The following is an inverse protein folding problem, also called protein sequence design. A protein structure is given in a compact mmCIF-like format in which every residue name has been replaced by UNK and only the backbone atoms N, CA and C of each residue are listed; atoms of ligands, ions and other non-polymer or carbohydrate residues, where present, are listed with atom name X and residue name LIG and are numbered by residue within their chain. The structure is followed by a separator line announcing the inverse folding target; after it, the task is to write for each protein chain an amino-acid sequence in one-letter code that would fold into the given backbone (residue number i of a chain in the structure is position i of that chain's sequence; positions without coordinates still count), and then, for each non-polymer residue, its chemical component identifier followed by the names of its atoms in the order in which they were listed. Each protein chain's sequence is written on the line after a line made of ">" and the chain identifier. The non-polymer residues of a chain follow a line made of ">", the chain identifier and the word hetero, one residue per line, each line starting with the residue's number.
data_IF_874741841505
#
_entry.id   IF_874741841505
#
_cell.length_a   1.000
_cell.length_b   1.000
_cell.length_c   1.000
_cell.angle_alpha   90.00
_cell.angle_beta   90.00
_cell.angle_gamma   90.00
#
_symmetry.space_group_name_H-M   'P 1'
#
loop_
_entity.id
_entity.type
_entity.pdbx_description
1 polymer ?
#
# COMPACT_ATOMS: atom_id res chain seq x y z
N UNK A 1 10.04 -0.71 0.40
CA UNK A 1 8.62 -1.09 -0.23
C UNK A 1 9.11 0.04 -1.48
N UNK A 2 9.31 1.23 -1.35
CA UNK A 2 9.98 2.15 -2.57
C UNK A 2 10.84 1.74 -2.99
N UNK A 3 11.79 1.46 -2.39
CA UNK A 3 13.32 0.73 -3.61
C UNK A 3 12.97 -0.04 -4.53
N UNK A 4 12.15 -1.01 -3.91
CA UNK A 4 11.69 -2.04 -4.51
C UNK A 4 10.57 -2.12 -5.58
N UNK A 5 9.92 -1.00 -5.81
CA UNK A 5 9.44 -0.72 -7.03
C UNK A 5 9.81 0.24 -8.10
N UNK A 6 11.62 0.73 -7.52
CA UNK A 6 12.28 1.62 -7.93
C UNK A 6 13.20 0.18 -8.78
N UNK A 7 13.88 -0.36 -8.01
CA UNK A 7 14.71 -2.05 -8.34
C UNK A 7 14.00 -2.00 -9.62
N UNK A 8 12.50 -2.92 -9.63
CA UNK A 8 11.80 -4.07 -10.26
C UNK A 8 11.14 -2.58 -11.84
N UNK A 9 11.06 -1.64 -11.61
CA UNK A 9 10.07 -0.42 -12.68
C UNK A 9 10.99 0.76 -13.06
N UNK A 10 12.29 0.87 -12.66
CA UNK A 10 13.39 2.21 -12.63
C UNK A 10 11.89 3.17 -12.61
N UNK A 11 11.05 3.06 -11.58
CA UNK A 11 10.64 4.49 -11.19
C UNK A 11 9.69 3.99 -9.10
N UNK A 12 9.99 5.82 -8.73
CA UNK A 12 9.37 5.67 -7.55
C UNK A 12 8.45 6.65 -8.07
N UNK A 13 7.32 5.90 -7.35
CA UNK A 13 5.97 6.09 -6.67
C UNK A 13 6.05 7.97 -6.26
N UNK A 14 5.05 8.90 -7.18
CA UNK A 14 4.93 9.91 -6.58
C UNK A 14 4.29 10.15 -5.42
N UNK A 15 3.77 9.03 -5.37
CA UNK A 15 2.68 8.98 -3.77
C UNK A 15 2.46 7.68 -3.25
N UNK A 16 2.94 7.67 -2.13
CA UNK A 16 3.09 6.02 -1.44
C UNK A 16 1.90 6.30 -0.02
N UNK A 17 0.94 5.06 -0.24
CA UNK A 17 -0.18 5.09 0.50
C UNK A 17 0.33 3.94 1.86
N UNK A 18 0.42 3.95 3.15
CA UNK A 18 1.01 3.15 4.10
C UNK A 18 -0.05 3.06 5.30
N UNK A 19 -0.07 2.02 5.97
CA UNK A 19 -0.62 1.63 7.35
C UNK A 19 0.13 2.84 8.11
N UNK A 20 -0.83 3.11 9.25
CA UNK A 20 -0.62 3.88 10.52
C UNK A 20 0.44 3.30 11.25
N UNK A 21 0.24 1.70 11.24
CA UNK A 21 1.37 1.14 11.87
C UNK A 21 2.97 1.06 11.10
N UNK A 22 3.24 2.10 9.93
CA UNK A 22 4.20 1.58 8.88
C UNK A 22 4.37 3.33 8.74
N UNK A 23 4.17 4.52 9.92
CA UNK A 23 4.22 6.04 9.65
C UNK A 23 5.37 6.30 10.52
N UNK A 24 6.85 5.64 10.21
CA UNK A 24 7.97 6.05 10.89
C UNK A 24 8.28 7.23 10.48
N UNK A 25 8.89 8.46 11.55
CA UNK A 25 9.31 9.66 10.85
C UNK A 25 10.56 9.69 10.01
N UNK A 26 11.66 8.87 10.30
CA UNK A 26 12.96 9.03 9.71
C UNK A 26 12.33 8.12 8.23
N UNK A 27 11.32 7.13 8.34
CA UNK A 27 11.03 6.65 6.78
C UNK A 27 10.24 7.56 5.51
N UNK A 28 9.53 8.44 6.67
CA UNK A 28 8.81 9.54 5.95
C UNK A 28 10.01 11.00 4.98
N UNK A 29 10.57 11.31 6.80
CA UNK A 29 11.72 12.19 6.03
C UNK A 29 12.77 11.80 4.76
N UNK A 30 13.15 10.41 4.33
CA UNK A 30 14.11 9.83 3.96
C UNK A 30 13.31 9.69 2.60
N UNK A 31 12.15 9.70 2.63
CA UNK A 31 11.41 9.31 1.13
C UNK A 31 10.63 11.06 0.61
N UNK A 32 10.28 12.04 1.29
CA UNK A 32 10.01 13.36 1.33
C UNK A 32 11.11 13.82 -0.01
N UNK A 33 11.86 13.44 -0.33
CA UNK A 33 12.64 14.52 -1.94
C UNK A 33 11.57 13.81 -2.91
N UNK A 34 11.36 12.31 -3.29
CA UNK A 34 11.01 12.12 -4.40
C UNK A 34 9.67 10.97 -4.16
N UNK A 35 8.94 11.02 -2.81
CA UNK A 35 7.68 10.51 -2.62
C UNK A 35 7.01 11.07 -1.31
N UNK A 36 5.49 11.32 -1.53
CA UNK A 36 5.06 12.15 -0.76
C UNK A 36 4.18 11.21 0.02
N UNK A 37 4.44 11.07 1.00
CA UNK A 37 3.81 9.52 1.78
C UNK A 37 2.41 9.91 2.51
N UNK A 38 1.33 9.65 2.47
CA UNK A 38 0.07 9.00 3.66
C UNK A 38 0.12 7.97 3.92
N UNK A 39 -0.25 8.73 5.13
CA UNK A 39 -0.57 7.76 6.16
C UNK A 39 -1.08 8.04 7.54
N UNK A 40 -1.53 7.89 8.31
CA UNK A 40 -2.47 8.49 9.25
C UNK A 40 -2.10 8.29 10.68
N UNK A 41 -2.15 9.62 11.25
CA UNK A 41 -1.29 10.15 12.42
C UNK A 41 -2.02 8.84 13.36
N UNK A 42 -0.66 8.52 14.13
CA UNK A 42 -1.21 7.59 15.57
C UNK A 42 -2.11 8.74 16.49
N UNK A 43 -2.89 7.98 17.06
CA UNK A 43 -3.47 8.75 17.96
C UNK A 43 -2.87 9.38 19.22
N UNK A 44 -2.54 10.88 19.82
CA UNK A 44 -2.06 11.58 20.51
C UNK A 44 -2.28 10.72 21.94
N UNK A 45 -1.51 10.92 22.53
CA UNK A 45 -1.59 10.50 24.62
C UNK A 45 -2.38 11.93 24.87
N UNK A 46 -2.96 12.67 24.86
CA UNK A 46 -3.75 13.80 24.70
C UNK A 46 -4.86 13.64 23.90
N UNK A 47 -6.28 13.54 24.41
CA UNK A 47 -7.39 13.48 23.36
C UNK A 47 -7.61 14.83 23.03
N UNK A 48 -7.22 15.80 23.84
CA UNK A 48 -7.60 16.91 23.44
C UNK A 48 -6.69 18.12 22.17
N UNK A 49 -5.19 17.25 22.14
CA UNK A 49 -4.27 17.59 20.90
C UNK A 49 -4.70 17.45 19.75
N UNK A 50 -4.75 18.36 18.86
CA UNK A 50 -5.29 18.34 17.27
C UNK A 50 -4.08 17.07 17.16
N UNK A 51 -4.21 16.24 16.54
CA UNK A 51 -2.92 15.60 15.85
C UNK A 51 -2.40 15.81 14.64
N UNK A 52 -3.03 16.91 13.78
CA UNK A 52 -2.60 17.49 12.70
C UNK A 52 -1.69 18.93 12.57
N UNK A 53 -1.26 19.30 13.95
CA UNK A 53 -0.89 20.35 14.46
C UNK A 53 0.62 19.98 14.46
N UNK A 54 1.43 21.12 14.03
CA UNK A 54 3.15 20.16 14.25
C UNK A 54 3.35 20.69 15.54
N UNK A 55 4.44 19.98 15.88
CA UNK A 55 4.94 19.61 17.43
C UNK A 55 6.55 20.34 17.83
N UNK A 56 6.93 20.91 18.67
CA UNK A 56 8.09 21.52 18.62
C UNK A 56 9.58 20.94 18.13
N UNK A 57 9.14 19.57 18.29
CA UNK A 57 10.66 19.09 17.90
C UNK A 57 10.48 17.95 16.34
N UNK A 58 8.79 18.66 15.49
CA UNK A 58 8.94 17.96 14.59
C UNK A 58 9.74 19.09 13.63
N UNK A 59 10.31 17.80 12.49
CA UNK A 59 10.97 18.78 11.24
C UNK A 59 9.93 19.20 10.17
N UNK A 60 10.42 20.27 9.51
CA UNK A 60 9.94 21.12 8.15
C UNK A 60 8.86 19.47 7.80
N UNK A 61 9.46 18.36 7.34
CA UNK A 61 8.92 17.41 6.75
C UNK A 61 7.79 17.14 7.60
N UNK A 62 7.88 16.41 8.75
CA UNK A 62 7.01 16.13 9.92
C UNK A 62 5.47 17.22 9.92
N UNK A 63 5.97 18.24 10.08
CA UNK A 63 5.16 19.28 10.54
C UNK A 63 4.07 19.54 8.76
N UNK A 64 4.95 19.21 7.36
CA UNK A 64 4.10 19.60 6.51
C UNK A 64 3.06 18.04 6.36
N UNK A 65 3.78 16.98 6.53
CA UNK A 65 3.15 15.76 6.67
C UNK A 65 1.77 15.76 7.65
N UNK A 66 2.01 16.01 8.75
CA UNK A 66 0.77 16.49 9.60
C UNK A 66 -0.31 17.03 9.16
N UNK A 67 0.20 18.38 9.21
CA UNK A 67 -0.74 19.42 8.26
C UNK A 67 -1.52 18.77 6.92
N UNK A 68 -0.54 18.35 6.21
CA UNK A 68 -1.30 17.65 5.03
C UNK A 68 -2.46 16.61 5.25
N UNK A 69 -1.98 15.24 6.17
CA UNK A 69 -3.55 14.83 6.31
C UNK A 69 -4.53 14.59 7.56
N UNK A 70 -4.39 16.35 7.34
CA UNK A 70 -5.75 16.99 7.99
C UNK A 70 -6.89 17.61 7.00
N UNK A 71 -6.23 17.37 5.68
CA UNK A 71 -6.82 18.00 4.85
C UNK A 71 -7.93 17.33 3.77
N UNK A 72 -8.99 17.48 3.21
CA UNK A 72 -9.82 16.83 2.53
C UNK A 72 -9.12 15.89 1.36
N UNK A 73 -8.31 16.81 1.16
CA UNK A 73 -7.40 15.68 -0.28
C UNK A 73 -6.65 14.66 0.39
N UNK A 74 -6.38 15.02 1.34
CA UNK A 74 -5.35 13.63 1.98
C UNK A 74 -6.33 12.37 2.46
N UNK A 75 -7.63 12.65 2.77
CA UNK A 75 -8.44 11.93 3.32
C UNK A 75 -8.97 11.47 2.01
N UNK A 76 -9.28 11.58 0.96
CA UNK A 76 -9.28 11.24 0.11
C UNK A 76 -8.73 10.34 -0.65
N UNK A 77 -7.97 10.70 -0.88
CA UNK A 77 -6.57 10.15 -2.05
C UNK A 77 -5.96 8.68 -0.81
N UNK A 78 -6.04 8.86 0.75
CA UNK A 78 -5.86 7.60 1.79
C UNK A 78 -7.16 6.66 1.71
N UNK A 79 -8.48 6.93 0.74
CA UNK A 79 -9.33 6.03 0.71
C UNK A 79 -9.07 5.15 -0.12
N UNK A 80 -8.02 5.66 -1.41
CA UNK A 80 -7.57 4.33 -2.30
C UNK A 80 -6.11 3.21 -1.83
N UNK A 81 -6.23 3.43 -0.64
CA UNK A 81 -5.72 2.39 0.47
C UNK A 81 -6.46 1.16 0.56
N UNK A 82 -7.78 1.15 0.81
CA UNK A 82 -8.68 -0.01 0.90
C UNK A 82 -8.57 -0.66 -0.43
N UNK A 83 -8.57 -0.06 -1.85
CA UNK A 83 -8.79 -0.89 -2.98
C UNK A 83 -7.36 -1.93 -3.00
N UNK A 84 -5.94 -1.14 -2.63
CA UNK A 84 -4.86 -1.78 -2.71
C UNK A 84 -4.23 -2.75 -1.52
N UNK A 85 -4.85 -2.93 -0.89
CA UNK A 85 -4.65 -3.53 0.44
C UNK A 85 -5.71 -4.84 1.28
N UNK A 86 -6.71 -4.00 1.29
CA UNK A 86 -7.60 -4.62 1.88
C UNK A 86 -8.65 -5.32 1.37
N UNK A 87 -8.73 -4.73 0.30
CA UNK A 87 -9.61 -5.73 -0.62
C UNK A 87 -9.17 -7.00 -1.48
N UNK A 88 -7.72 -6.42 -2.05
CA UNK A 88 -6.49 -7.94 -2.22
C UNK A 88 -6.75 -8.84 -0.78
N UNK A 89 -6.36 -8.65 -0.01
CA UNK A 89 -6.69 -9.63 1.15
C UNK A 89 -8.32 -10.54 1.56
N UNK A 90 -9.11 -9.67 1.11
CA UNK A 90 -10.92 -10.03 1.11
C UNK A 90 -10.78 -11.05 0.32
N UNK A 91 -10.77 -10.62 -1.24
CA UNK A 91 -10.64 -11.62 -2.57
C UNK A 91 -9.87 -13.07 -1.88
N UNK A 92 -8.61 -12.66 -1.32
CA UNK A 92 -7.96 -14.17 -0.83
C UNK A 92 -8.40 -15.20 0.46
N UNK A 93 -9.31 -14.52 1.37
CA UNK A 93 -10.13 -14.94 2.16
C UNK A 93 -11.21 -15.96 1.38
N UNK A 94 -12.05 -14.46 0.53
CA UNK A 94 -13.14 -15.51 -0.20
C UNK A 94 -12.88 -16.71 -0.81
N UNK A 95 -11.63 -16.37 -1.47
CA UNK A 95 -10.97 -17.57 -2.18
C UNK A 95 -10.41 -18.48 -1.37
N UNK A 96 -10.74 -19.05 -0.27
CA UNK A 96 -10.02 -20.33 0.78
C UNK A 96 -9.15 -19.89 1.20
N UNK A 97 -8.38 -18.88 1.40
CA UNK A 97 -7.22 -18.58 2.61
C UNK A 97 -7.49 -17.93 3.99
N UNK A 98 -7.88 -19.09 4.41
CA UNK A 98 -8.72 -18.89 6.00
C UNK A 98 -7.33 -19.30 7.24
N UNK A 99 -6.68 -19.92 7.10
CA UNK A 99 -5.92 -20.74 7.61
C UNK A 99 -4.78 -21.16 6.79
N UNK A 100 -3.51 -21.11 7.23
CA UNK A 100 -1.86 -21.86 6.50
C UNK A 100 -2.27 -23.44 6.87
N UNK A 101 -2.27 -24.26 6.24
CA UNK A 101 -1.95 -25.93 6.50
C UNK A 101 -0.52 -26.32 6.33
N UNK A 102 0.32 -25.08 6.49
CA UNK A 102 2.02 -25.25 6.57
C UNK A 102 2.46 -24.68 7.39
N UNK A 103 3.80 -25.04 8.00
CA UNK A 103 4.30 -24.57 8.80
C UNK A 103 6.35 -23.78 8.23
N UNK A 104 6.38 -22.64 8.51
CA UNK A 104 7.77 -21.94 7.86
C UNK A 104 7.45 -20.95 6.94
N UNK A 105 7.88 -20.24 6.89
CA UNK A 105 8.20 -18.73 5.81
C UNK A 105 7.76 -18.81 4.97
N UNK A 106 9.66 -19.97 4.43
CA UNK A 106 9.25 -20.21 2.96
C UNK A 106 7.85 -20.85 2.51
N UNK A 107 7.07 -22.29 2.79
CA UNK A 107 5.71 -22.79 2.60
C UNK A 107 4.74 -21.39 2.53
N UNK A 108 4.66 -20.93 3.70
CA UNK A 108 3.77 -19.54 3.50
C UNK A 108 4.05 -18.56 2.73
N UNK A 109 5.23 -18.30 2.52
CA UNK A 109 5.31 -17.37 1.06
C UNK A 109 4.88 -18.10 -0.67
N UNK A 110 5.44 -19.62 -0.54
CA UNK A 110 4.69 -19.91 -1.63
C UNK A 110 2.94 -20.03 -2.01
N UNK A 111 2.58 -20.34 -1.05
CA UNK A 111 0.93 -20.40 -0.48
C UNK A 111 0.29 -18.89 -1.27
N UNK A 112 0.95 -17.71 -0.99
CA UNK A 112 0.86 -16.73 -1.03
C UNK A 112 1.24 -16.05 -2.15
N UNK A 113 2.46 -16.50 -2.93
CA UNK A 113 2.45 -16.23 -4.18
C UNK A 113 1.94 -17.08 -5.27
N UNK A 114 1.18 -18.32 -4.81
CA UNK A 114 0.04 -18.76 -5.71
C UNK A 114 -1.05 -17.79 -5.90
N UNK A 115 -1.76 -17.13 -4.81
CA UNK A 115 -2.49 -16.36 -4.44
C UNK A 115 -2.68 -14.65 -4.95
N UNK A 116 -0.92 -14.45 -5.20
CA UNK A 116 -1.03 -13.18 -5.94
C UNK A 116 -0.85 -13.53 -7.39
N UNK A 117 -0.41 -14.58 -8.28
CA UNK A 117 -0.22 -14.86 -9.26
C UNK A 117 -1.75 -15.18 -9.73
N UNK A 118 -2.55 -15.91 -9.29
CA UNK A 118 -3.72 -15.99 -9.73
C UNK A 118 -4.73 -14.45 -9.97
N UNK A 119 -4.44 -13.61 -8.95
CA UNK A 119 -5.14 -12.30 -9.18
C UNK A 119 -4.58 -11.46 -10.14
N UNK A 120 -3.58 -11.52 -10.25
CA UNK A 120 -3.18 -11.04 -11.03
C UNK A 120 -3.32 -11.23 -12.67
N UNK A 121 -3.02 -12.77 -12.90
CA UNK A 121 -3.81 -13.16 -13.67
C UNK A 121 -5.46 -12.77 -13.97
N UNK A 122 -6.10 -12.61 -13.38
CA UNK A 122 -7.77 -12.42 -13.20
C UNK A 122 -7.45 -10.76 -13.52
N UNK A 123 -6.80 -9.93 -12.84
CA UNK A 123 -6.73 -8.41 -12.87
C UNK A 123 -6.72 -8.66 -14.59
N UNK A 124 -5.35 -8.96 -15.20
CA UNK A 124 -4.85 -9.43 -16.39
C UNK A 124 -6.00 -9.16 -17.53
N UNK A 125 -6.57 -10.69 -17.36
CA UNK A 125 -8.08 -10.65 -18.11
C UNK A 125 -8.96 -9.74 -18.17
N UNK A 126 -9.51 -8.89 -16.76
CA UNK A 126 -10.13 -7.98 -16.84
C UNK A 126 -9.86 -6.42 -17.53
N UNK A 127 -8.83 -6.28 -17.57
CA UNK A 127 -7.74 -5.24 -17.84
C UNK A 127 -7.80 -5.10 -19.12
N UNK A 128 -7.30 -6.38 -19.87
CA UNK A 128 -7.07 -6.61 -21.23
C UNK A 128 -7.72 -7.91 -21.76
N UNK A 129 -9.10 -8.05 -22.05
CA UNK A 129 -9.83 -8.92 -22.41
C UNK A 129 -9.43 -9.55 -23.85
N UNK A 130 -9.10 -8.93 -24.71
CA UNK A 130 -8.42 -9.14 -26.09
C UNK A 130 -7.39 -10.25 -25.77
N UNK A 131 -6.39 -9.80 -24.41
CA UNK A 131 -5.29 -10.71 -24.76
C UNK A 131 -5.37 -12.68 -25.12
N UNK A 132 -6.60 -12.73 -24.81
CA UNK A 132 -7.25 -14.01 -24.46
C UNK A 132 -7.74 -14.69 -26.07
N UNK A 133 -8.28 -13.55 -26.72
CA UNK A 133 -8.84 -13.44 -28.00
C UNK A 133 -7.59 -13.51 -29.15
N UNK A 134 -6.32 -13.11 -28.88
CA UNK A 134 -5.37 -13.31 -29.61
C UNK A 134 -4.56 -14.30 -29.53
N UNK A 135 -4.60 -15.73 -28.81
CA UNK A 135 -4.00 -16.97 -28.91
C UNK A 135 -4.54 -17.81 -30.09
N UNK A 136 -4.30 -17.84 -30.95
CA UNK A 136 -4.88 -18.61 -32.28
C UNK A 136 -5.06 -20.24 -31.97
N UNK A 137 -6.53 -20.65 -31.69
CA UNK A 137 -6.65 -21.78 -31.58
C UNK A 137 -5.94 -22.84 -32.64
N UNK A 138 -5.03 -23.53 -31.96
CA UNK A 138 -4.05 -24.73 -32.97
C UNK A 138 -5.14 -25.63 -33.28
N UNK A 139 -5.21 -25.56 -34.39
CA UNK A 139 -6.50 -26.88 -35.14
C UNK A 139 -5.38 -27.63 -35.48
#
# INVERSE_FOLDING_TARGET
>A
MVEQLDERYARRPQEMLVDGGFAKHDDIERLAPTTTVYAPLPKPKDAERDPHAALPDDSETIAAWRRRMGTETAKTIYKERAATAECVNALARNRGLQRFNVCGLDKVKSVLLWYALAHNLMRMLELAPGLLLSVPTLT
#
